data_IF_010840528588
#
_entry.id   IF_010840528588
#
_cell.length_a   1.000
_cell.length_b   1.000
_cell.length_c   1.000
_cell.angle_alpha   90.00
_cell.angle_beta   90.00
_cell.angle_gamma   90.00
#
_symmetry.space_group_name_H-M   'P 1'
#
loop_
_entity.id
_entity.type
_entity.pdbx_description
1 polymer ?
#
# COMPACT_ATOMS: atom_id res chain seq x y z
N UNK A 1 22.37 -16.50 -3.64
CA UNK A 1 21.53 -16.08 -3.29
C UNK A 1 20.10 -16.50 -2.59
N UNK A 2 19.63 -16.29 -1.41
CA UNK A 2 18.59 -17.19 -1.24
C UNK A 2 17.15 -16.56 -2.27
N UNK A 3 16.42 -17.39 -2.57
CA UNK A 3 14.87 -16.78 -3.05
C UNK A 3 14.17 -16.70 -1.78
N UNK A 4 13.76 -15.59 -1.37
CA UNK A 4 12.59 -15.95 -0.72
C UNK A 4 11.37 -15.95 -1.13
N UNK A 5 10.23 -16.85 -1.11
CA UNK A 5 9.41 -17.95 -1.06
C UNK A 5 9.01 -17.24 -0.59
N UNK A 6 7.81 -16.81 -0.47
CA UNK A 6 6.15 -16.07 -0.01
C UNK A 6 5.42 -17.08 0.15
N UNK A 7 3.86 -17.25 1.29
CA UNK A 7 2.96 -18.07 0.90
C UNK A 7 2.41 -16.90 0.03
N UNK A 8 1.84 -17.78 -0.57
CA UNK A 8 0.08 -17.15 -1.84
C UNK A 8 -0.65 -16.10 -0.78
N UNK A 9 -0.91 -16.91 0.08
CA UNK A 9 -2.51 -16.46 0.55
C UNK A 9 -1.97 -15.25 1.56
N UNK A 10 -1.03 -15.31 2.34
CA UNK A 10 -0.05 -13.99 2.98
C UNK A 10 -0.23 -12.47 2.11
N UNK A 11 0.44 -13.15 1.14
CA UNK A 11 0.82 -12.05 -0.02
C UNK A 11 -0.78 -11.28 -0.35
N UNK A 12 -2.00 -12.00 -0.79
CA UNK A 12 -3.30 -11.65 -0.95
C UNK A 12 -3.94 -10.80 0.33
N UNK A 13 -3.55 -10.78 1.27
CA UNK A 13 -3.72 -9.99 2.73
C UNK A 13 -2.89 -8.66 3.03
N UNK A 14 -1.98 -8.79 2.31
CA UNK A 14 -0.93 -7.45 2.72
C UNK A 14 -1.61 -6.17 1.99
N UNK A 15 -1.93 -6.08 1.50
CA UNK A 15 -2.51 -4.89 0.38
C UNK A 15 -4.24 -4.91 1.27
N UNK A 16 -4.12 -3.34 1.73
CA UNK A 16 -5.50 -3.36 2.98
C UNK A 16 -6.59 -2.71 1.78
N UNK A 17 -6.00 -1.37 1.17
CA UNK A 17 -7.07 -0.52 0.39
C UNK A 17 -5.74 0.41 -0.45
N UNK A 18 -5.83 1.21 -1.10
CA UNK A 18 -5.91 1.99 -2.16
C UNK A 18 -6.02 3.44 -1.12
N UNK A 19 -4.75 4.49 -0.92
CA UNK A 19 -4.88 5.52 -0.36
C UNK A 19 -5.56 6.48 -1.12
N UNK A 20 -6.44 7.39 -0.91
CA UNK A 20 -6.96 8.45 -1.88
C UNK A 20 -6.26 9.76 -1.45
N UNK A 21 -6.56 10.89 -1.45
CA UNK A 21 -5.94 11.77 -1.44
C UNK A 21 -5.10 13.34 -2.43
N UNK A 22 -5.34 14.19 -2.56
CA UNK A 22 -4.93 15.34 -3.07
C UNK A 22 -3.20 14.29 -2.99
N UNK A 23 -2.42 14.67 -1.97
CA UNK A 23 -0.78 13.95 -2.04
C UNK A 23 -0.98 12.74 -2.64
N UNK A 24 -1.62 11.74 -2.66
CA UNK A 24 -1.60 10.66 -3.01
C UNK A 24 -1.63 10.80 -4.94
N UNK A 25 -2.49 11.71 -5.35
CA UNK A 25 -2.78 11.82 -6.79
C UNK A 25 -1.40 12.94 -7.25
N UNK A 26 -0.95 13.76 -6.60
CA UNK A 26 0.12 14.78 -6.58
C UNK A 26 1.42 13.77 -7.14
N UNK A 27 1.56 12.48 -6.09
CA UNK A 27 2.62 11.84 -5.95
C UNK A 27 2.39 10.69 -6.86
N UNK A 28 1.29 10.14 -7.68
CA UNK A 28 1.17 9.68 -9.11
C UNK A 28 1.75 10.28 -9.86
N UNK A 29 1.21 11.42 -10.62
CA UNK A 29 1.13 12.20 -11.17
C UNK A 29 2.88 12.28 -11.35
N UNK A 30 4.06 12.66 -10.30
CA UNK A 30 5.26 13.51 -10.40
C UNK A 30 6.04 12.15 -10.15
N UNK A 31 5.60 10.93 -9.69
CA UNK A 31 6.89 9.73 -9.79
C UNK A 31 6.43 8.60 -9.77
N UNK A 32 4.82 8.33 -10.46
CA UNK A 32 4.33 7.30 -10.79
C UNK A 32 4.36 6.05 -10.35
N UNK A 33 4.19 7.06 -8.39
CA UNK A 33 3.76 6.01 -7.32
C UNK A 33 2.48 5.57 -6.63
N UNK A 34 1.94 5.00 -6.48
CA UNK A 34 0.71 4.07 -5.98
C UNK A 34 0.25 4.25 -4.52
N UNK A 35 -0.41 4.89 -3.58
CA UNK A 35 0.03 4.72 -2.24
C UNK A 35 -1.25 3.45 -2.03
N UNK A 36 -0.63 2.97 -1.26
CA UNK A 36 -1.83 1.13 -0.56
C UNK A 36 -1.00 2.02 1.24
N UNK A 37 -2.82 1.46 1.56
CA UNK A 37 -2.65 1.31 3.28
C UNK A 37 -2.08 -0.56 3.21
N UNK A 38 -1.37 -0.68 3.74
CA UNK A 38 -0.86 -2.46 3.78
C UNK A 38 -1.41 -2.70 5.48
N UNK A 39 -0.69 -4.26 5.96
CA UNK A 39 -0.80 -4.89 7.28
C UNK A 39 0.40 -4.16 7.99
N UNK A 40 -0.23 -3.96 9.30
CA UNK A 40 0.67 -3.15 10.24
C UNK A 40 2.40 -4.26 10.20
N UNK A 41 2.33 -5.29 9.96
CA UNK A 41 3.90 -6.32 9.84
C UNK A 41 3.81 -6.35 8.99
N UNK A 42 3.35 -6.14 7.75
CA UNK A 42 4.22 -6.66 6.25
C UNK A 42 5.15 -5.98 5.87
N UNK A 43 6.53 -6.35 5.34
CA UNK A 43 7.80 -6.02 4.78
C UNK A 43 7.54 -5.47 3.50
N UNK A 44 9.05 -4.55 3.40
CA UNK A 44 8.51 -4.33 1.78
C UNK A 44 9.09 -5.26 0.67
N UNK A 45 9.50 -6.07 1.39
CA UNK A 45 9.58 -7.29 0.03
C UNK A 45 8.43 -8.12 -0.35
N UNK A 46 7.84 -8.06 0.90
CA UNK A 46 6.15 -8.78 0.80
C UNK A 46 4.94 -7.76 -0.12
N UNK A 47 5.22 -6.43 0.52
CA UNK A 47 4.28 -5.49 -0.23
C UNK A 47 5.10 -5.48 -1.80
N UNK A 48 6.49 -5.40 -2.00
CA UNK A 48 6.75 -5.42 -3.37
C UNK A 48 6.36 -6.77 -4.12
N UNK A 49 6.76 -8.20 -3.43
CA UNK A 49 6.13 -9.12 -4.49
C UNK A 49 4.40 -9.76 -4.56
N UNK A 50 3.72 -8.81 -3.36
CA UNK A 50 2.23 -8.73 -3.89
C UNK A 50 1.66 -7.44 -4.33
N UNK A 51 2.07 -6.59 -4.80
CA UNK A 51 1.94 -5.87 -6.06
C UNK A 51 2.02 -6.30 -7.05
N UNK A 52 3.44 -6.72 -7.50
CA UNK A 52 3.56 -7.48 -9.01
C UNK A 52 2.63 -8.48 -9.04
N UNK A 53 2.23 -9.38 -7.91
CA UNK A 53 1.70 -10.88 -7.65
C UNK A 53 -0.43 -9.89 -8.69
N UNK A 54 -0.52 -8.96 -7.75
CA UNK A 54 -1.94 -8.60 -7.91
C UNK A 54 -2.24 -8.10 -8.88
N UNK A 55 -1.49 -7.16 -9.35
CA UNK A 55 -1.72 -6.16 -10.71
C UNK A 55 -0.79 -6.53 -11.52
N UNK A 56 0.14 -7.50 -11.57
CA UNK A 56 0.99 -7.91 -12.84
C UNK A 56 1.56 -6.88 -13.39
N UNK A 57 2.46 -5.92 -12.64
CA UNK A 57 3.40 -4.97 -12.79
C UNK A 57 4.50 -5.26 -12.02
N UNK A 58 5.37 -4.28 -12.24
CA UNK A 58 6.88 -4.27 -11.96
C UNK A 58 7.30 -3.11 -11.12
N UNK A 59 7.29 -3.60 -9.85
CA UNK A 59 7.69 -2.43 -8.80
C UNK A 59 9.31 -2.10 -9.24
N UNK A 60 9.13 -0.89 -8.78
CA UNK A 60 10.35 -0.18 -8.78
C UNK A 60 11.49 0.03 -7.84
N UNK A 61 10.71 0.72 -6.09
CA UNK A 61 10.48 0.85 -5.19
C UNK A 61 9.50 0.72 -4.17
N UNK A 62 9.83 0.71 -3.20
CA UNK A 62 8.76 0.36 -2.20
C UNK A 62 9.21 1.31 -0.82
N UNK A 63 8.88 2.53 -0.50
CA UNK A 63 8.75 3.55 0.59
C UNK A 63 7.57 2.91 1.68
N UNK A 64 8.07 2.62 3.42
CA UNK A 64 6.91 2.47 3.97
C UNK A 64 6.91 3.43 5.44
N UNK A 65 6.29 4.04 5.85
CA UNK A 65 5.65 4.58 6.70
C UNK A 65 4.61 4.41 7.75
N UNK A 66 4.64 4.24 9.03
CA UNK A 66 3.72 4.16 10.08
C UNK A 66 3.59 5.61 10.67
N UNK A 67 1.83 5.48 10.14
CA UNK A 67 0.99 6.54 10.94
C UNK A 67 0.77 6.55 12.35
N UNK A 68 0.69 7.34 13.43
CA UNK A 68 -0.04 7.03 14.60
C UNK A 68 -1.27 7.14 14.43
N UNK A 69 -1.97 6.06 15.24
CA UNK A 69 -3.77 6.80 15.55
C UNK A 69 -3.58 7.65 15.86
N UNK A 70 -5.14 8.76 15.74
CA UNK A 70 -5.44 9.90 16.61
C UNK A 70 -6.10 9.42 17.64
N UNK A 71 -5.54 10.01 18.72
CA UNK A 71 -6.67 9.92 19.98
C UNK A 71 -7.80 10.52 19.92
N UNK A 72 -9.09 10.67 19.74
CA UNK A 72 -10.75 10.67 20.04
C UNK A 72 -11.13 10.37 21.44
N UNK A 73 -12.13 11.53 21.87
CA UNK A 73 -13.17 11.45 22.56
C UNK A 73 -14.47 10.98 21.71
N UNK A 74 -15.03 9.88 22.15
CA UNK A 74 -16.37 9.80 21.89
C UNK A 74 -16.79 9.94 23.09
N UNK A 75 -18.03 10.89 23.06
CA UNK A 75 -19.18 10.88 24.17
C UNK A 75 -18.02 11.59 25.17
N UNK A 76 -18.10 10.47 26.64
CA UNK A 76 -17.75 10.64 27.58
C UNK A 76 -15.98 10.02 28.11
N UNK A 77 -16.18 8.79 26.78
CA UNK A 77 -14.84 7.73 26.70
C UNK A 77 -13.96 8.57 25.92
N UNK A 78 -12.22 8.46 26.24
CA UNK A 78 -11.22 8.72 25.27
C UNK A 78 -10.85 7.62 24.94
N UNK A 79 -10.94 7.37 23.58
CA UNK A 79 -10.31 6.21 22.62
C UNK A 79 -9.66 6.70 21.52
N UNK A 80 -8.30 5.64 20.98
CA UNK A 80 -7.94 5.98 19.77
C UNK A 80 -8.32 5.09 19.26
N UNK A 81 -8.03 5.84 17.57
CA UNK A 81 -8.33 5.45 16.12
C UNK A 81 -6.77 4.08 16.50
N UNK A 82 -6.82 3.29 14.94
CA UNK A 82 -5.65 2.03 14.83
C UNK A 82 -4.62 2.74 14.23
N UNK A 83 -3.59 2.19 14.46
CA UNK A 83 -2.44 2.38 13.69
C UNK A 83 -2.85 2.21 12.17
N UNK A 84 -1.92 3.17 11.09
CA UNK A 84 -1.80 2.36 9.96
C UNK A 84 -0.72 3.12 9.48
N UNK A 85 -0.23 1.96 8.49
CA UNK A 85 0.90 1.54 7.67
C UNK A 85 0.68 2.10 6.48
N UNK A 86 1.51 2.88 5.97
CA UNK A 86 1.12 3.23 4.19
C UNK A 86 2.33 3.20 3.32
N UNK A 87 2.54 2.40 2.38
CA UNK A 87 3.39 2.28 1.35
C UNK A 87 3.19 2.99 0.54
N UNK A 88 3.98 3.48 -0.17
CA UNK A 88 4.62 4.39 -1.37
C UNK A 88 5.25 3.36 -2.19
N UNK A 89 4.69 3.19 -3.24
CA UNK A 89 4.80 1.75 -4.11
C UNK A 89 5.14 2.89 -5.43
N UNK A 90 6.36 2.45 -6.40
CA UNK A 90 7.24 2.93 -7.30
C UNK A 90 6.96 2.07 -8.13
N UNK A 91 5.82 2.45 -9.60
CA UNK A 91 5.84 1.18 -10.36
C UNK A 91 7.16 1.53 -11.52
N UNK A 92 7.35 0.86 -12.28
CA UNK A 92 8.44 0.96 -13.27
C UNK A 92 7.25 2.02 -14.16
N UNK A 93 8.52 2.61 -15.69
CA UNK A 93 8.13 3.75 -16.36
C UNK A 93 7.01 2.91 -17.15
N UNK A 94 5.70 3.93 -17.75
CA UNK A 94 4.76 2.87 -18.24
C UNK A 94 4.08 2.09 -18.01
N UNK A 95 4.31 1.86 -16.67
CA UNK A 95 3.09 0.82 -16.12
C UNK A 95 2.08 1.24 -15.41
N UNK A 96 0.82 1.52 -15.45
CA UNK A 96 -0.21 2.14 -14.71
C UNK A 96 -1.34 1.02 -13.81
N UNK A 97 -1.21 1.67 -12.48
CA UNK A 97 -2.85 0.74 -11.59
C UNK A 97 -4.15 1.31 -11.79
N UNK A 98 -4.61 0.74 -12.41
CA UNK A 98 -5.82 1.24 -12.64
C UNK A 98 -7.20 0.53 -11.56
N UNK A 99 -7.41 1.99 -10.84
CA UNK A 99 -8.73 1.85 -9.48
C UNK A 99 -9.45 1.23 -10.10
N UNK A 100 -10.60 1.82 -10.90
CA UNK A 100 -11.32 2.04 -11.35
C UNK A 100 -11.90 0.34 -12.14
N UNK A 101 -13.23 -0.41 -11.69
CA UNK A 101 -13.42 -1.36 -12.11
C UNK A 101 -14.19 -1.03 -13.35
N UNK A 102 -13.33 -1.11 -14.48
CA UNK A 102 -13.68 -0.50 -16.10
C UNK A 102 -13.51 -2.30 -16.11
N UNK A 103 -14.59 -3.45 -15.82
CA UNK A 103 -14.95 -4.26 -16.34
C UNK A 103 -14.69 -4.18 -18.11
N UNK A 104 -13.90 -4.32 -18.66
CA UNK A 104 -13.98 -4.60 -20.36
C UNK A 104 -14.50 -5.98 -20.63
#
# INVERSE_FOLDING_TARGET
>A
MSSIQFDEGRLMQVLVAPIVSEKATATADKTNAVLFKVLQNATKTEIKAAVEQMFNVKVKAVNVLNQKGKSKRFGKTIGRRDHVRKAYVTLQAGQEISFGGEAV
#
